data_IF_838493266628
#
_entry.id   IF_838493266628
#
_cell.length_a   1.000
_cell.length_b   1.000
_cell.length_c   1.000
_cell.angle_alpha   90.00
_cell.angle_beta   90.00
_cell.angle_gamma   90.00
#
_symmetry.space_group_name_H-M   'P 1'
#
loop_
_entity.id
_entity.type
_entity.pdbx_description
1 polymer ?
#
# COMPACT_ATOMS: atom_id res chain seq x y z
N UNK A 1 -5.07 5.70 -23.00
CA UNK A 1 -4.59 6.24 -21.54
C UNK A 1 -2.71 6.20 -21.76
N UNK A 2 -1.65 6.65 -21.41
CA UNK A 2 -0.27 6.63 -21.79
C UNK A 2 -0.06 5.41 -21.34
N UNK A 3 1.45 4.74 -21.92
CA UNK A 3 2.28 3.39 -21.35
C UNK A 3 2.94 4.08 -19.59
N UNK A 4 3.02 5.31 -19.24
CA UNK A 4 3.40 5.86 -18.20
C UNK A 4 1.89 5.53 -16.63
N UNK A 5 0.98 6.17 -17.66
CA UNK A 5 0.12 6.43 -16.97
C UNK A 5 -1.12 5.01 -16.36
N UNK A 6 -0.44 3.67 -17.11
CA UNK A 6 -0.70 2.53 -17.09
C UNK A 6 -0.04 1.91 -15.63
N UNK A 7 1.22 1.65 -16.37
CA UNK A 7 2.34 1.74 -15.30
C UNK A 7 2.26 2.48 -13.51
N UNK A 8 1.54 3.23 -13.11
CA UNK A 8 1.51 3.85 -12.38
C UNK A 8 -0.21 3.51 -11.71
N UNK A 9 -1.07 2.86 -12.08
CA UNK A 9 -2.33 2.50 -12.39
C UNK A 9 -1.78 0.92 -11.74
N UNK A 10 -0.98 0.49 -12.56
CA UNK A 10 -0.91 -1.25 -12.06
C UNK A 10 0.13 -1.13 -10.72
N UNK A 11 0.93 -0.29 -10.78
CA UNK A 11 2.05 -0.26 -9.06
C UNK A 11 1.21 0.56 -8.30
N UNK A 12 0.62 1.03 -8.19
CA UNK A 12 -1.46 1.40 -7.38
C UNK A 12 -2.04 0.03 -7.05
N UNK A 13 -2.59 -0.84 -7.85
CA UNK A 13 -3.34 -1.86 -7.33
C UNK A 13 -2.74 -2.86 -6.89
N UNK A 14 -1.37 -3.40 -7.36
CA UNK A 14 -0.27 -4.23 -6.40
C UNK A 14 -0.03 -3.86 -5.36
N UNK A 15 0.37 -2.54 -4.83
CA UNK A 15 0.37 -2.45 -3.77
C UNK A 15 -0.38 -2.26 -2.68
N UNK A 16 -1.34 -1.52 -3.35
CA UNK A 16 -3.11 -1.75 -2.38
C UNK A 16 -3.65 -3.48 -2.65
N UNK A 17 -3.05 -4.52 -3.08
CA UNK A 17 -3.59 -5.52 -2.88
C UNK A 17 -2.47 -6.40 -2.04
N UNK A 18 -1.16 -6.03 -2.04
CA UNK A 18 -0.33 -6.38 -0.69
C UNK A 18 -0.72 -5.07 0.52
N UNK A 19 -1.16 -4.30 0.59
CA UNK A 19 -1.70 -3.65 1.97
C UNK A 19 -2.29 -3.98 2.34
N UNK A 20 -3.88 -4.40 1.58
CA UNK A 20 -5.06 -5.08 2.52
C UNK A 20 -4.35 -6.66 2.70
N UNK A 21 -3.55 -7.34 2.21
CA UNK A 21 -3.20 -8.64 2.89
C UNK A 21 -2.08 -8.62 4.56
N UNK A 22 -1.17 -7.61 3.94
CA UNK A 22 -0.75 -7.08 5.67
C UNK A 22 -1.69 -6.40 6.68
N UNK A 23 -2.43 -5.45 6.23
CA UNK A 23 -3.01 -4.95 6.94
C UNK A 23 -4.36 -5.74 7.94
N UNK A 24 -4.97 -6.43 6.91
CA UNK A 24 -5.82 -8.15 7.74
C UNK A 24 -4.60 -8.60 8.54
N UNK A 25 -3.61 -9.05 8.25
CA UNK A 25 -2.57 -10.06 9.07
C UNK A 25 -2.23 -8.62 10.54
N UNK A 26 -1.90 -7.44 10.45
CA UNK A 26 -1.69 -6.88 11.44
C UNK A 26 -2.89 -6.38 12.12
N UNK A 27 -3.72 -6.71 12.12
CA UNK A 27 -4.78 -6.87 12.87
C UNK A 27 -5.47 -7.73 13.53
N UNK A 28 -5.20 -9.28 13.06
CA UNK A 28 -5.42 -10.42 13.12
C UNK A 28 -4.71 -10.98 14.70
N UNK A 29 -4.90 -11.84 15.35
CA UNK A 29 -5.18 -12.01 16.87
C UNK A 29 -3.44 -12.85 16.50
N UNK A 30 -3.38 -13.42 15.53
CA UNK A 30 -1.93 -14.14 14.78
C UNK A 30 -0.88 -13.26 14.96
N UNK A 31 -1.00 -11.99 15.32
CA UNK A 31 -0.08 -10.95 14.87
C UNK A 31 0.44 -10.81 16.29
N UNK A 32 -0.30 -11.07 17.19
CA UNK A 32 0.17 -11.20 18.73
C UNK A 32 1.23 -11.99 19.06
N UNK A 33 1.58 -13.23 18.07
CA UNK A 33 2.33 -14.62 18.18
C UNK A 33 4.08 -14.03 17.48
N UNK A 34 4.01 -12.98 16.86
CA UNK A 34 5.22 -12.39 16.24
C UNK A 34 6.01 -12.06 17.35
N UNK A 35 7.25 -11.62 16.63
CA UNK A 35 8.49 -10.77 17.78
C UNK A 35 7.74 -9.24 17.59
N UNK A 36 8.38 -8.75 19.02
CA UNK A 36 8.11 -7.25 18.92
C UNK A 36 8.42 -6.67 17.58
N UNK A 37 9.59 -6.83 17.88
CA UNK A 37 10.94 -5.99 16.95
C UNK A 37 10.31 -6.05 15.34
N UNK A 38 9.43 -7.59 14.97
CA UNK A 38 9.21 -7.47 13.58
C UNK A 38 7.74 -6.83 13.67
N UNK A 39 6.81 -7.25 14.57
CA UNK A 39 5.68 -6.48 14.83
C UNK A 39 5.73 -5.08 14.12
N UNK A 40 6.53 -4.12 14.92
CA UNK A 40 7.37 -2.78 14.73
C UNK A 40 7.23 -2.19 13.50
N UNK A 41 8.02 -3.14 12.98
CA UNK A 41 8.54 -3.17 11.33
C UNK A 41 7.00 -3.52 10.32
N UNK A 42 6.17 -4.54 10.74
CA UNK A 42 5.69 -4.63 9.69
C UNK A 42 4.04 -3.32 9.60
N UNK A 43 4.39 -2.93 11.11
CA UNK A 43 3.14 -1.34 11.34
C UNK A 43 3.73 -0.44 10.63
N UNK A 44 5.08 -0.31 10.61
CA UNK A 44 5.58 0.69 9.62
C UNK A 44 5.76 0.47 8.39
N UNK A 45 5.82 -0.53 7.84
CA UNK A 45 5.36 -0.92 6.58
C UNK A 45 4.46 -1.01 6.03
N UNK A 46 3.16 -0.87 6.68
CA UNK A 46 1.75 -0.35 6.39
C UNK A 46 1.14 0.87 6.45
N UNK A 47 2.06 1.12 7.45
CA UNK A 47 2.03 3.24 7.66
C UNK A 47 2.86 3.36 6.37
N UNK A 48 3.82 2.98 5.77
CA UNK A 48 4.74 3.37 4.29
C UNK A 48 4.12 3.12 3.22
N UNK A 49 2.91 2.04 3.19
CA UNK A 49 2.48 1.25 1.81
C UNK A 49 1.11 2.73 1.61
N UNK A 50 0.31 2.83 3.41
CA UNK A 50 -0.49 3.68 2.57
C UNK A 50 -0.18 5.28 2.22
N UNK A 51 0.80 5.12 3.00
CA UNK A 51 1.15 6.95 2.36
C UNK A 51 1.34 6.91 0.97
N UNK A 52 2.08 5.58 0.60
CA UNK A 52 2.45 5.92 -1.19
C UNK A 52 1.20 5.60 -1.91
N UNK A 53 0.39 4.79 -1.90
CA UNK A 53 -1.14 4.77 -2.35
C UNK A 53 -1.89 6.05 -2.35
N UNK A 54 -1.47 6.58 -1.62
CA UNK A 54 -2.15 8.34 -1.46
C UNK A 54 -1.30 8.88 -2.11
N UNK A 55 -0.18 9.18 -2.28
CA UNK A 55 1.03 9.62 -3.47
C UNK A 55 0.06 8.87 -5.07
N UNK A 56 -0.10 8.01 -5.44
CA UNK A 56 -0.41 7.25 -6.80
C UNK A 56 -1.51 7.59 -6.84
N UNK A 57 -2.67 7.16 -5.93
CA UNK A 57 -3.99 8.03 -5.93
C UNK A 57 -4.01 9.36 -6.55
N UNK A 58 -3.03 10.40 -6.01
CA UNK A 58 -3.09 12.09 -6.39
C UNK A 58 -2.16 12.25 -7.74
N UNK A 59 -1.30 11.60 -8.20
CA UNK A 59 -0.99 11.26 -9.42
C UNK A 59 -1.88 10.71 -10.80
N UNK A 60 -2.42 9.47 -10.11
CA UNK A 60 -3.99 9.06 -11.60
C UNK A 60 -5.01 10.19 -11.24
N UNK A 61 -5.37 11.23 -10.12
CA UNK A 61 -6.11 11.92 -10.36
C UNK A 61 -5.42 13.27 -11.48
N UNK A 62 -4.62 13.14 -11.36
CA UNK A 62 -3.55 14.30 -12.41
C UNK A 62 -4.05 14.05 -13.89
N UNK A 63 -3.98 12.58 -14.30
CA UNK A 63 -4.36 12.35 -15.41
C UNK A 63 -5.98 12.34 -16.50
N UNK A 64 -6.66 12.38 -14.88
CA UNK A 64 -8.22 13.05 -15.78
C UNK A 64 -7.97 14.40 -15.73
N UNK A 65 -7.39 15.73 -15.79
CA UNK A 65 -7.25 16.61 -15.63
C UNK A 65 -6.42 17.33 -16.84
N UNK A 66 -5.58 16.36 -17.62
CA UNK A 66 -5.11 16.28 -18.59
C UNK A 66 -5.93 15.82 -19.71
#
# INVERSE_FOLDING_TARGET
MEAYQERVIAERDELATRFTKLQKFVLSADFQQVESVVQGQLLIQVSIMQAYIAFLNERIKLFKEQ
#
